data_IF_690508987267
#
_entry.id   IF_690508987267
#
_cell.length_a   1.000
_cell.length_b   1.000
_cell.length_c   1.000
_cell.angle_alpha   90.00
_cell.angle_beta   90.00
_cell.angle_gamma   90.00
#
_symmetry.space_group_name_H-M   'P 1'
#
loop_
_entity.id
_entity.type
_entity.pdbx_description
1 polymer ?
#
# COMPACT_ATOMS: atom_id res chain seq x y z
N UNK A 1 19.40 3.86 -8.34
CA UNK A 1 18.70 2.56 -7.77
C UNK A 1 16.97 2.64 -7.05
N UNK A 2 15.95 2.77 -7.90
CA UNK A 2 14.94 3.29 -7.08
C UNK A 2 13.86 1.89 -7.10
N UNK A 3 14.38 1.37 -5.30
CA UNK A 3 14.04 0.53 -5.00
C UNK A 3 12.64 0.49 -4.44
N UNK A 4 11.71 0.08 -5.84
CA UNK A 4 10.63 -1.00 -6.00
C UNK A 4 10.23 -1.30 -4.63
N UNK A 5 9.33 -0.72 -3.77
CA UNK A 5 8.44 -1.29 -2.68
C UNK A 5 7.40 -1.82 -2.41
N UNK A 6 6.89 -2.80 -2.01
CA UNK A 6 5.70 -3.03 -2.00
C UNK A 6 4.75 -1.89 -1.36
N UNK A 7 3.30 -1.97 -2.02
CA UNK A 7 2.29 -0.77 -1.47
C UNK A 7 2.50 -0.68 0.09
N UNK A 8 1.98 -2.41 0.52
CA UNK A 8 1.49 -2.83 1.58
C UNK A 8 2.76 -2.82 2.74
N UNK A 9 4.20 -3.04 2.32
CA UNK A 9 4.94 -2.74 2.92
C UNK A 9 5.25 -1.19 3.13
N UNK A 10 5.35 -0.38 2.24
CA UNK A 10 5.40 1.41 2.53
C UNK A 10 4.66 1.76 3.31
N UNK A 11 3.04 1.34 3.21
CA UNK A 11 2.56 1.87 4.03
C UNK A 11 2.60 1.61 6.03
N UNK A 12 3.09 0.67 5.61
CA UNK A 12 3.21 0.33 7.42
C UNK A 12 5.21 0.63 7.48
N UNK A 13 5.76 1.01 7.09
CA UNK A 13 6.92 1.57 7.52
C UNK A 13 6.60 3.28 7.35
N UNK A 14 5.58 3.96 6.42
CA UNK A 14 5.11 5.07 6.97
C UNK A 14 4.19 5.25 8.33
N UNK A 15 4.21 4.00 8.42
CA UNK A 15 2.82 4.69 9.84
C UNK A 15 2.04 5.08 9.97
N UNK A 16 1.25 4.51 8.46
CA UNK A 16 -0.29 4.75 7.50
C UNK A 16 -1.15 3.56 8.33
N UNK A 17 -0.25 2.30 8.14
CA UNK A 17 -1.28 0.82 9.17
C UNK A 17 -0.42 0.52 9.86
N UNK A 18 -1.23 -0.05 11.08
CA UNK A 18 -0.35 -0.39 11.88
C UNK A 18 0.61 -2.07 11.55
N UNK A 19 -0.37 -2.26 10.52
CA UNK A 19 0.09 -4.02 10.18
C UNK A 19 0.05 -4.38 8.84
N UNK A 20 0.67 -4.85 8.26
CA UNK A 20 0.72 -5.49 6.84
C UNK A 20 -0.53 -5.69 6.35
N UNK A 21 -1.60 -6.79 7.21
CA UNK A 21 -2.72 -7.09 7.09
C UNK A 21 -4.08 -6.23 6.96
N UNK A 22 -3.67 -5.16 7.79
CA UNK A 22 -4.64 -4.04 7.49
C UNK A 22 -4.22 -3.04 6.36
N UNK A 23 -3.50 -3.20 5.95
CA UNK A 23 -2.83 -2.39 4.44
C UNK A 23 -3.54 -2.83 3.74
N UNK A 24 -3.35 -4.07 3.41
CA UNK A 24 -3.66 -4.98 2.16
C UNK A 24 -5.60 -5.00 2.48
N UNK A 25 -5.57 -5.08 3.81
CA UNK A 25 -7.51 -4.82 3.30
C UNK A 25 -7.95 -3.67 2.70
N UNK A 26 -7.19 -2.64 3.20
CA UNK A 26 -7.51 -1.37 3.08
C UNK A 26 -7.52 -1.30 1.30
N UNK A 27 -6.30 -1.77 1.48
CA UNK A 27 -5.99 -1.40 -0.28
C UNK A 27 -7.07 -2.46 -1.27
N UNK A 28 -7.47 -3.76 -0.54
CA UNK A 28 -8.71 -4.20 -1.42
C UNK A 28 -9.81 -3.65 -1.34
N UNK A 29 -9.93 -2.61 -0.36
CA UNK A 29 -11.68 -2.57 -0.49
C UNK A 29 -11.16 -0.58 -1.03
N UNK A 30 -10.12 -0.37 -1.75
CA UNK A 30 -10.45 0.80 -2.66
C UNK A 30 -9.83 1.86 -1.89
N UNK A 31 -9.52 1.90 -0.45
CA UNK A 31 -9.25 3.23 0.77
C UNK A 31 -8.17 3.76 0.25
N UNK A 32 -7.47 3.08 -0.52
CA UNK A 32 -5.76 3.64 -0.70
C UNK A 32 -5.87 3.86 -2.52
N UNK A 33 -4.97 5.23 -2.84
CA UNK A 33 -4.90 5.79 -3.72
C UNK A 33 -3.50 6.51 -3.73
N UNK A 34 -2.77 6.18 -4.83
CA UNK A 34 -1.67 7.02 -5.24
C UNK A 34 -1.89 7.84 -6.31
N UNK A 35 -1.01 9.39 -6.29
CA UNK A 35 -1.76 10.09 -7.26
C UNK A 35 -2.66 10.17 -8.14
N UNK A 36 -3.75 9.94 -7.29
CA UNK A 36 -5.22 10.06 -7.79
C UNK A 36 -5.39 8.56 -8.33
N UNK A 37 -4.70 7.53 -8.42
CA UNK A 37 -5.08 6.35 -8.47
C UNK A 37 -5.55 5.23 -7.43
N UNK A 38 -6.41 4.93 -7.50
CA UNK A 38 -6.82 3.54 -6.56
C UNK A 38 -6.45 2.44 -6.98
N UNK A 39 -5.49 1.79 -5.82
CA UNK A 39 -4.58 1.03 -5.78
C UNK A 39 -5.26 0.14 -5.35
N UNK A 40 -6.49 -1.37 -5.83
CA UNK A 40 -6.47 -2.78 -5.15
C UNK A 40 -5.86 -3.99 -5.03
N UNK A 41 -4.28 -3.70 -5.43
CA UNK A 41 -3.34 -4.96 -5.35
C UNK A 41 -2.38 -4.44 -4.36
N UNK A 42 -2.28 -5.46 -3.04
CA UNK A 42 -1.22 -5.06 -2.31
C UNK A 42 0.00 -5.41 -2.02
N UNK A 43 0.28 -6.12 -3.27
CA UNK A 43 1.67 -6.46 -3.88
C UNK A 43 2.12 -5.72 -4.86
N UNK A 44 1.42 -4.33 -5.39
CA UNK A 44 1.61 -3.47 -6.24
C UNK A 44 3.22 -3.01 -5.68
N UNK A 45 3.87 -2.75 -6.88
CA UNK A 45 5.20 -2.32 -6.77
C UNK A 45 5.71 -0.70 -6.91
N UNK A 46 5.74 0.04 -5.64
CA UNK A 46 5.62 1.35 -6.15
C UNK A 46 7.08 2.38 -5.74
#
# INVERSE_FOLDING_TARGET
MSGKARLDQLLVERGAFVSRARAQGAIRAGLVSIDGAVIDKPSAMV
#
